data_IF_009417804815
#
_entry.id   IF_009417804815
#
_cell.length_a   1.000
_cell.length_b   1.000
_cell.length_c   1.000
_cell.angle_alpha   90.00
_cell.angle_beta   90.00
_cell.angle_gamma   90.00
#
_symmetry.space_group_name_H-M   'P 1'
#
loop_
_entity.id
_entity.type
_entity.pdbx_description
1 polymer ?
#
# COMPACT_ATOMS: atom_id res chain seq x y z
N UNK A 1 11.63 -53.02 -3.44
CA UNK A 1 13.11 -51.86 -3.68
C UNK A 1 12.05 -51.14 -4.36
N UNK A 2 10.61 -50.74 -3.85
CA UNK A 2 9.99 -49.72 -5.35
C UNK A 2 9.08 -48.77 -4.29
N UNK A 3 8.56 -49.46 -3.00
CA UNK A 3 7.55 -48.29 -1.99
C UNK A 3 8.38 -47.22 -1.33
N UNK A 4 9.29 -47.00 -1.16
CA UNK A 4 10.25 -46.09 -0.79
C UNK A 4 10.06 -44.60 -1.43
N UNK A 5 10.07 -45.15 -2.81
CA UNK A 5 10.29 -43.80 -3.88
C UNK A 5 9.12 -43.13 -3.69
N UNK A 6 7.75 -43.42 -3.42
CA UNK A 6 6.72 -43.46 -3.98
C UNK A 6 6.67 -41.92 -2.26
N UNK A 7 7.06 -42.07 -0.88
CA UNK A 7 6.68 -41.20 -0.17
C UNK A 7 7.47 -39.83 -0.54
N UNK A 8 8.44 -39.47 -1.17
CA UNK A 8 9.03 -38.40 -1.31
C UNK A 8 8.79 -37.22 -2.11
N UNK A 9 8.04 -37.55 -2.91
CA UNK A 9 7.00 -36.73 -3.90
C UNK A 9 6.15 -36.30 -3.30
N UNK A 10 5.98 -36.16 -1.85
CA UNK A 10 4.39 -35.87 -1.59
C UNK A 10 4.64 -34.23 -0.68
N UNK A 11 5.67 -34.39 -1.00
CA UNK A 11 6.11 -33.01 0.47
C UNK A 11 6.22 -31.89 -0.29
N UNK A 12 6.10 -31.59 -1.76
CA UNK A 12 6.36 -30.82 -2.26
C UNK A 12 5.26 -29.61 -2.17
N UNK A 13 4.46 -29.37 -1.91
CA UNK A 13 2.89 -28.68 -1.48
C UNK A 13 3.38 -27.38 -0.30
N UNK A 14 3.39 -26.26 -0.79
CA UNK A 14 2.86 -24.95 -0.30
C UNK A 14 3.43 -24.16 0.36
N UNK A 15 4.68 -23.43 -0.02
CA UNK A 15 4.95 -22.15 0.38
C UNK A 15 4.69 -21.04 -0.55
N UNK A 16 3.09 -21.24 -0.48
CA UNK A 16 2.37 -19.76 -1.07
C UNK A 16 2.51 -19.24 -0.37
N UNK A 17 3.65 -18.14 -0.04
CA UNK A 17 3.62 -16.51 0.35
C UNK A 17 2.40 -15.69 -0.65
N UNK A 18 1.63 -15.91 0.05
CA UNK A 18 0.25 -14.90 -1.00
C UNK A 18 -0.13 -13.98 -0.01
N UNK A 19 1.19 -12.90 -0.56
CA UNK A 19 0.85 -11.13 -0.83
C UNK A 19 0.11 -10.85 -1.77
N UNK A 20 -1.26 -10.38 -1.69
CA UNK A 20 -1.94 -9.88 -2.24
C UNK A 20 -2.28 -8.22 -2.91
N UNK A 21 -2.20 -8.12 -3.99
CA UNK A 21 -2.45 -6.62 -3.87
C UNK A 21 -3.75 -6.39 -4.90
N UNK A 22 -4.61 -5.43 -4.52
CA UNK A 22 -5.86 -4.80 -4.85
C UNK A 22 -5.34 -4.56 -6.55
N UNK A 23 -6.02 -4.97 -7.73
CA UNK A 23 -5.49 -4.76 -8.97
C UNK A 23 -6.93 -3.96 -9.65
N UNK A 24 -8.20 -4.13 -9.22
CA UNK A 24 -9.15 -3.19 -9.36
C UNK A 24 -9.89 -2.64 -8.12
N UNK A 25 -10.74 -1.41 -8.15
CA UNK A 25 -10.45 -0.55 -9.08
C UNK A 25 -8.88 0.03 -8.75
N UNK A 26 -8.29 0.81 -9.52
CA UNK A 26 -6.64 1.28 -9.22
C UNK A 26 -6.50 1.41 -7.87
N UNK A 27 -5.41 1.06 -7.43
CA UNK A 27 -4.69 1.55 -6.25
C UNK A 27 -3.91 2.95 -6.01
N UNK A 28 -3.21 3.30 -5.29
CA UNK A 28 -1.88 4.78 -5.15
C UNK A 28 -0.95 3.64 -5.86
N UNK A 29 -0.17 4.11 -7.23
CA UNK A 29 0.94 4.04 -6.97
C UNK A 29 1.85 4.80 -6.87
N UNK A 30 3.39 4.52 -6.69
CA UNK A 30 4.18 6.21 -5.63
C UNK A 30 4.54 6.68 -7.12
N UNK A 31 4.92 8.19 -6.91
CA UNK A 31 4.87 8.87 -8.23
C UNK A 31 5.82 9.88 -7.28
N UNK A 32 6.58 11.61 -7.68
CA UNK A 32 6.33 12.43 -7.29
C UNK A 32 6.24 13.05 -5.83
N UNK A 33 5.47 13.31 -6.17
CA UNK A 33 4.63 13.65 -4.35
C UNK A 33 5.24 12.29 -3.33
N UNK A 34 4.89 11.37 -3.91
CA UNK A 34 6.16 10.57 -3.24
C UNK A 34 7.12 10.30 -3.09
N UNK A 35 8.07 10.39 -3.64
CA UNK A 35 9.31 10.92 -4.13
C UNK A 35 9.85 11.95 -3.06
N UNK A 36 8.74 13.26 -3.46
CA UNK A 36 9.43 14.47 -2.37
C UNK A 36 8.76 14.15 -0.78
N UNK A 37 7.83 13.33 -0.51
CA UNK A 37 7.39 13.55 0.86
C UNK A 37 8.32 12.67 1.32
N UNK A 38 8.60 10.82 0.80
CA UNK A 38 8.91 9.29 1.27
C UNK A 38 10.16 9.75 0.98
N UNK A 39 11.08 9.91 0.28
CA UNK A 39 12.69 9.92 -0.40
C UNK A 39 12.31 8.74 -1.26
N UNK A 40 13.93 8.55 -1.97
CA UNK A 40 14.18 7.39 -2.92
C UNK A 40 13.93 6.11 -2.07
N UNK A 41 14.24 6.15 -0.80
CA UNK A 41 14.10 4.54 -0.61
C UNK A 41 13.00 3.94 -0.22
N UNK A 42 12.03 4.48 0.04
CA UNK A 42 10.46 4.29 0.05
C UNK A 42 10.11 3.57 -1.43
N UNK A 43 10.50 4.78 -1.92
CA UNK A 43 9.81 5.04 -3.19
C UNK A 43 10.31 4.29 -4.40
N UNK A 44 11.50 3.70 -4.23
CA UNK A 44 12.33 2.81 -4.99
C UNK A 44 11.67 1.39 -4.71
N UNK A 45 11.68 1.16 -3.48
CA UNK A 45 11.01 -0.16 -2.56
C UNK A 45 9.74 -0.36 -3.16
N UNK A 46 8.96 0.55 -3.47
CA UNK A 46 7.56 -0.10 -3.25
C UNK A 46 7.67 -0.08 -4.69
N UNK A 47 8.05 0.79 -5.89
CA UNK A 47 8.39 0.56 -7.54
C UNK A 47 8.64 -1.11 -7.82
N UNK A 48 9.95 -1.39 -7.02
CA UNK A 48 10.22 -2.59 -7.23
C UNK A 48 9.49 -3.89 -6.87
N UNK A 49 8.98 -3.40 -5.75
CA UNK A 49 8.17 -4.43 -4.77
C UNK A 49 6.58 -3.92 -4.49
N UNK A 50 5.73 -3.60 -4.70
CA UNK A 50 4.06 -3.13 -4.72
C UNK A 50 3.40 -3.69 -3.52
N UNK A 51 3.80 -5.04 -3.37
CA UNK A 51 3.67 -5.34 -1.84
C UNK A 51 4.17 -5.53 -0.76
N UNK A 52 5.17 -4.64 -0.67
CA UNK A 52 6.07 -3.70 0.48
C UNK A 52 5.08 -3.77 2.22
N UNK A 53 5.63 -4.61 2.54
CA UNK A 53 4.76 -4.05 4.34
C UNK A 53 5.29 -2.79 5.16
N UNK A 54 4.39 -2.31 5.54
CA UNK A 54 4.91 -0.75 6.52
C UNK A 54 6.25 -1.34 7.02
N UNK A 55 6.31 -2.43 7.79
CA UNK A 55 7.64 -2.88 8.71
C UNK A 55 8.64 -2.66 7.72
N UNK A 56 8.70 -2.93 6.32
CA UNK A 56 10.00 -3.18 5.38
C UNK A 56 10.81 -1.30 5.48
N UNK A 57 9.22 -0.43 5.00
CA UNK A 57 9.08 0.87 4.99
C UNK A 57 9.85 1.48 5.94
N UNK A 58 9.01 1.54 6.94
CA UNK A 58 10.00 1.81 8.30
C UNK A 58 11.36 1.76 8.55
N UNK A 59 11.87 0.49 8.17
CA UNK A 59 12.68 -0.02 8.05
C UNK A 59 13.64 0.88 7.06
N UNK A 60 13.21 0.91 5.84
CA UNK A 60 14.23 1.71 4.87
C UNK A 60 14.66 3.19 4.97
N UNK A 61 13.55 3.47 5.49
CA UNK A 61 13.07 5.23 6.11
C UNK A 61 14.15 5.46 6.62
N UNK A 62 14.90 5.13 8.03
CA UNK A 62 15.89 5.27 8.82
C UNK A 62 17.10 5.48 8.20
N UNK A 63 17.03 4.84 7.19
CA UNK A 63 18.62 5.01 5.94
C UNK A 63 18.57 5.87 5.18
N UNK A 64 17.65 6.94 4.95
CA UNK A 64 17.15 8.21 3.59
C UNK A 64 17.14 9.26 4.13
N UNK A 65 18.09 10.16 4.09
CA UNK A 65 18.39 11.34 4.73
C UNK A 65 17.40 12.03 4.23
N UNK A 66 16.37 12.14 3.22
CA UNK A 66 15.81 12.49 1.96
C UNK A 66 14.03 12.00 2.97
N UNK A 67 14.08 11.25 3.53
CA UNK A 67 12.69 11.39 4.50
C UNK A 67 12.31 11.94 5.49
N UNK A 68 10.53 12.61 4.81
CA UNK A 68 10.34 13.45 5.89
C UNK A 68 9.42 13.02 6.47
N UNK A 69 9.72 12.95 7.81
CA UNK A 69 8.64 12.00 8.47
C UNK A 69 7.25 12.72 9.14
N UNK A 70 7.28 14.38 8.88
CA UNK A 70 6.08 15.28 9.10
C UNK A 70 4.81 14.57 7.52
N UNK A 71 5.94 14.62 6.59
CA UNK A 71 5.14 14.47 5.25
C UNK A 71 4.59 12.63 5.04
N UNK A 72 5.50 12.78 5.01
CA UNK A 72 5.59 10.81 4.75
C UNK A 72 4.94 10.07 6.17
N UNK A 73 3.97 10.07 5.84
CA UNK A 73 2.86 8.56 6.77
C UNK A 73 3.16 7.47 6.52
N UNK A 74 4.07 6.58 7.06
CA UNK A 74 4.22 5.03 6.56
C UNK A 74 2.94 4.52 7.18
N UNK A 75 1.84 4.77 7.76
CA UNK A 75 1.11 4.03 8.66
C UNK A 75 0.10 3.78 7.43
N UNK A 76 -0.10 5.35 6.50
CA UNK A 76 -1.48 5.91 5.96
C UNK A 76 -0.87 5.63 4.24
N UNK A 77 -1.95 4.39 3.77
CA UNK A 77 -1.54 4.21 2.46
C UNK A 77 -0.05 3.74 2.39
N UNK A 78 0.56 3.36 2.95
CA UNK A 78 1.80 2.72 2.80
C UNK A 78 2.98 4.10 2.14
N UNK A 79 2.56 5.06 2.55
CA UNK A 79 3.47 6.32 2.01
C UNK A 79 3.16 6.94 1.03
N UNK A 80 2.45 6.64 0.39
CA UNK A 80 1.88 6.79 -0.97
C UNK A 80 0.97 8.49 -0.98
N UNK A 81 1.55 8.89 -2.05
CA UNK A 81 0.32 9.91 -1.50
C UNK A 81 -0.35 10.36 -2.50
N UNK A 82 -1.54 10.72 -2.36
CA UNK A 82 -2.40 10.67 -3.01
C UNK A 82 -3.01 11.99 -4.23
N UNK A 83 -1.59 12.80 -4.07
CA UNK A 83 -1.52 13.85 -5.01
C UNK A 83 -0.87 12.85 -6.48
N UNK A 84 -0.13 11.41 -6.19
CA UNK A 84 0.42 10.97 -7.30
C UNK A 84 -1.00 10.09 -7.79
N UNK A 85 -2.31 10.04 -7.20
CA UNK A 85 -3.55 9.17 -7.70
C UNK A 85 -4.61 10.26 -8.22
N UNK A 86 -4.61 11.20 -8.34
CA UNK A 86 -5.76 12.26 -8.71
C UNK A 86 -6.55 11.88 -9.45
N UNK A 87 -5.90 11.00 -10.63
CA UNK A 87 -6.50 10.91 -11.62
C UNK A 87 -7.37 9.51 -11.60
N UNK A 88 -7.06 8.38 -10.39
CA UNK A 88 -7.78 7.37 -10.68
C UNK A 88 -8.65 7.43 -8.93
N UNK A 89 -9.38 8.46 -8.51
CA UNK A 89 -10.14 8.91 -8.04
C UNK A 89 -11.40 7.67 -7.83
N UNK A 90 -11.99 6.74 -7.25
CA UNK A 90 -13.25 6.63 -8.08
C UNK A 90 -14.14 7.51 -7.34
N UNK A 91 -15.46 7.45 -8.21
CA UNK A 91 -16.77 8.16 -7.54
C UNK A 91 -17.60 7.03 -7.64
N UNK A 92 -18.49 7.09 -6.11
CA UNK A 92 -19.58 5.81 -5.95
C UNK A 92 -20.48 7.10 -5.75
N UNK A 93 -21.70 6.12 -5.96
CA UNK A 93 -23.07 6.55 -5.52
C UNK A 93 -23.42 6.19 -3.92
N UNK A 94 -24.21 6.84 -3.44
CA UNK A 94 -25.01 6.09 -2.39
C UNK A 94 -25.64 5.33 -2.71
N UNK A 95 -25.49 4.15 -1.66
CA UNK A 95 -25.81 2.70 -1.68
C UNK A 95 -24.72 1.77 -2.65
N UNK A 96 -23.66 2.35 -2.97
CA UNK A 96 -22.52 1.26 -3.57
C UNK A 96 -21.75 1.05 -2.63
N UNK A 97 -21.44 -0.28 -2.67
CA UNK A 97 -20.82 -0.83 -1.80
C UNK A 97 -19.14 -0.72 -2.03
N UNK A 98 -17.76 -0.35 -1.07
CA UNK A 98 -16.64 -0.14 -1.63
C UNK A 98 -16.10 -1.25 -0.54
N UNK A 99 -15.21 -2.17 -0.90
CA UNK A 99 -14.43 -2.85 0.07
C UNK A 99 -13.05 -2.54 0.14
N UNK A 100 -12.82 -2.10 1.60
CA UNK A 100 -11.34 -1.05 1.55
C UNK A 100 -10.55 -2.44 1.93
N UNK A 101 -9.07 -3.08 1.37
CA UNK A 101 -8.68 -4.52 2.03
C UNK A 101 -6.92 -3.63 2.81
N UNK A 102 -7.20 -4.38 3.81
CA UNK A 102 -5.55 -4.24 4.78
C UNK A 102 -5.32 -5.51 5.07
N UNK A 103 -4.69 -6.11 5.44
CA UNK A 103 -4.09 -7.32 5.76
C UNK A 103 -2.66 -7.21 6.81
N UNK A 104 -3.25 -7.78 7.98
CA UNK A 104 -1.91 -7.47 8.95
C UNK A 104 -1.42 -9.12 9.13
N UNK A 105 -0.02 -9.78 8.88
CA UNK A 105 0.70 -10.92 8.35
C UNK A 105 0.67 -11.11 10.17
N UNK A 106 0.18 -12.42 10.81
CA UNK A 106 0.60 -12.28 12.02
C UNK A 106 2.00 -12.96 12.66
N UNK A 107 2.63 -13.55 11.52
CA UNK A 107 3.61 -14.83 11.65
C UNK A 107 4.76 -13.19 11.47
N UNK A 108 4.99 -12.38 10.51
CA UNK A 108 5.97 -11.22 10.09
C UNK A 108 5.70 -10.28 10.32
N UNK A 109 4.54 -9.84 11.55
CA UNK A 109 4.56 -8.75 12.08
C UNK A 109 4.45 -7.28 11.26
N UNK A 110 3.70 -7.61 10.44
CA UNK A 110 3.44 -6.17 9.69
C UNK A 110 2.27 -5.98 8.48
N UNK A 111 1.97 -4.82 8.30
CA UNK A 111 0.55 -4.57 7.88
C UNK A 111 1.02 -4.39 6.37
N UNK A 112 -0.12 -4.78 5.39
CA UNK A 112 0.02 -4.53 3.84
C UNK A 112 -1.56 -4.09 3.59
N UNK A 113 -1.20 -2.81 2.61
CA UNK A 113 -2.21 -2.16 2.65
C UNK A 113 -2.00 -1.83 1.13
N UNK A 114 -3.83 -1.96 0.17
CA UNK A 114 -3.59 -1.00 -1.15
C UNK A 114 -4.35 0.34 -0.67
N UNK A 115 -4.40 1.26 -1.23
CA UNK A 115 -5.07 2.36 -1.21
C UNK A 115 -6.01 2.83 -2.16
N UNK A 116 -7.51 2.76 -1.95
CA UNK A 116 -7.73 3.23 -2.86
C UNK A 116 -9.08 4.37 -2.51
N UNK A 117 -8.43 5.29 -3.73
CA UNK A 117 -9.24 6.81 -3.07
C UNK A 117 -10.51 6.63 -3.93
N UNK A 118 -11.53 7.03 -3.03
CA UNK A 118 -12.88 7.26 -3.35
C UNK A 118 -13.80 8.52 -2.89
N UNK A 119 -14.43 9.16 -3.52
CA UNK A 119 -15.81 10.15 -3.18
C UNK A 119 -17.42 9.07 -2.92
N UNK A 120 -17.73 9.77 -2.50
CA UNK A 120 -19.20 9.33 -2.28
C UNK A 120 -20.15 10.76 -2.95
N UNK A 121 -20.80 11.09 -4.27
CA UNK A 121 -21.28 11.43 -4.80
C UNK A 121 -20.25 12.46 -5.42
N UNK A 122 -20.54 13.42 -6.76
CA UNK A 122 -19.65 14.20 -7.86
C UNK A 122 -19.82 15.70 -6.58
N UNK A 123 -20.07 15.99 -6.18
CA UNK A 123 -20.35 16.96 -5.13
C UNK A 123 -19.02 16.94 -4.43
N UNK A 124 -18.05 16.13 -4.29
CA UNK A 124 -17.13 15.86 -3.41
C UNK A 124 -15.76 15.77 -4.24
N UNK A 125 -14.33 16.49 -4.68
CA UNK A 125 -13.88 16.15 -5.90
C UNK A 125 -12.42 16.05 -5.06
N UNK A 126 -11.63 15.55 -5.70
CA UNK A 126 -9.90 14.59 -5.38
C UNK A 126 -9.48 16.30 -4.55
N UNK A 127 -9.64 17.51 -4.65
CA UNK A 127 -9.16 18.32 -4.17
C UNK A 127 -9.80 18.38 -2.36
N UNK A 128 -10.81 18.05 -2.41
CA UNK A 128 -11.24 17.67 -0.79
C UNK A 128 -10.50 16.78 -0.54
N UNK A 129 -10.46 15.50 -1.05
CA UNK A 129 -9.23 14.59 -0.62
C UNK A 129 -7.96 15.14 -0.13
N UNK A 130 -7.51 16.08 -0.97
CA UNK A 130 -6.00 16.42 -0.49
C UNK A 130 -6.04 17.08 0.25
N UNK A 131 -7.08 17.96 0.79
CA UNK A 131 -7.66 18.77 1.98
C UNK A 131 -7.43 17.71 2.72
N UNK A 132 -8.14 16.65 3.14
CA UNK A 132 -8.26 15.68 4.34
C UNK A 132 -6.90 14.91 4.62
N UNK A 133 -6.27 14.54 3.73
CA UNK A 133 -4.71 14.10 3.60
C UNK A 133 -3.68 14.84 4.50
N UNK A 134 -3.59 16.40 3.74
CA UNK A 134 -2.81 17.55 4.48
C UNK A 134 -3.33 17.45 5.87
N UNK A 135 -4.12 17.55 6.47
CA UNK A 135 -4.83 17.29 8.14
C UNK A 135 -4.05 16.09 8.89
N UNK A 136 -4.33 14.90 7.96
CA UNK A 136 -4.09 13.60 8.67
C UNK A 136 -2.25 13.60 8.94
N UNK A 137 -1.79 14.39 7.98
CA UNK A 137 -0.43 14.60 7.87
C UNK A 137 0.45 15.72 9.10
N UNK A 138 -0.73 16.18 9.70
CA UNK A 138 -0.33 17.38 10.30
C UNK A 138 -0.17 16.56 12.01
N UNK A 139 -1.36 15.36 12.38
CA UNK A 139 -1.40 15.21 13.43
C UNK A 139 -0.44 13.72 13.73
N UNK A 140 0.94 13.45 12.60
CA UNK A 140 1.36 12.52 13.14
C UNK A 140 2.65 12.91 13.56
#
# INVERSE_FOLDING_TARGET
>A
MYFFTAFTLAFLFSLTQTHGIVTHPPVREPGPASLFACGPAITELIKSNNQTGTKVLHKVSSTDAKFQAQKCNIALCKSLQLEDNLSNVQIYKTGQVVLQWTWFGRVVKQTYESCIDFTISDETSASDLLAIEGDQKILN
#
